data_IF_887307333831
#
_entry.id   IF_887307333831
#
_cell.length_a   1.000
_cell.length_b   1.000
_cell.length_c   1.000
_cell.angle_alpha   90.00
_cell.angle_beta   90.00
_cell.angle_gamma   90.00
#
_symmetry.space_group_name_H-M   'P 1'
#
loop_
_entity.id
_entity.type
_entity.pdbx_description
1 polymer ?
#
# COMPACT_ATOMS: atom_id res chain seq x y z
N UNK A 1 12.45 3.18 0.49
CA UNK A 1 12.37 4.91 0.70
C UNK A 1 11.72 5.33 1.93
N UNK A 2 12.50 6.16 2.71
CA UNK A 2 11.59 5.73 4.21
C UNK A 2 10.77 6.84 4.05
N UNK A 3 9.33 6.54 4.45
CA UNK A 3 7.97 6.88 4.70
C UNK A 3 7.84 8.03 5.40
N UNK A 4 7.72 9.13 4.48
CA UNK A 4 7.15 10.75 4.89
C UNK A 4 6.42 10.74 6.04
N UNK A 5 6.60 11.57 6.77
CA UNK A 5 5.07 12.10 7.63
C UNK A 5 3.72 12.44 7.48
N UNK A 6 3.81 12.92 6.51
CA UNK A 6 2.76 13.17 5.62
C UNK A 6 1.92 12.06 4.90
N UNK A 7 2.59 11.69 4.44
CA UNK A 7 2.41 10.26 3.48
C UNK A 7 2.04 8.91 5.02
N UNK A 8 2.31 9.06 6.12
CA UNK A 8 1.91 7.99 6.73
C UNK A 8 0.74 8.48 7.84
N UNK A 9 0.69 9.94 7.78
CA UNK A 9 -0.70 10.67 8.13
C UNK A 9 -1.91 10.03 7.21
N UNK A 10 -1.84 10.24 6.39
CA UNK A 10 -2.71 9.51 5.24
C UNK A 10 -3.13 7.97 4.95
N UNK A 11 -2.39 7.40 5.88
CA UNK A 11 -2.42 6.10 5.81
C UNK A 11 -2.94 5.58 7.66
N UNK A 12 -2.82 6.89 8.65
CA UNK A 12 -2.89 6.37 9.79
C UNK A 12 -4.86 6.85 9.65
N UNK A 13 -4.85 7.96 8.87
CA UNK A 13 -6.33 8.01 8.81
C UNK A 13 -7.13 7.54 7.87
N UNK A 14 -6.30 6.28 7.19
CA UNK A 14 -7.56 5.27 6.38
C UNK A 14 -7.92 3.76 7.64
N UNK A 15 -6.90 3.89 8.57
CA UNK A 15 -7.29 2.99 9.46
C UNK A 15 -7.70 3.48 10.77
N UNK A 16 -8.20 5.08 10.68
CA UNK A 16 -9.12 5.55 11.89
C UNK A 16 -8.16 5.64 13.15
N UNK A 17 -7.08 5.84 13.11
CA UNK A 17 -6.34 5.57 14.44
C UNK A 17 -5.67 7.49 14.23
N UNK A 18 -5.64 7.74 15.89
CA UNK A 18 -4.69 9.03 15.99
C UNK A 18 -3.29 9.32 16.36
N UNK A 19 -2.64 10.32 16.31
CA UNK A 19 -0.84 9.93 16.93
C UNK A 19 -0.65 8.86 17.49
N UNK A 20 0.04 7.58 17.46
CA UNK A 20 0.80 7.09 18.19
C UNK A 20 2.26 6.57 17.74
N UNK A 21 3.15 6.34 18.84
CA UNK A 21 4.38 6.25 17.71
C UNK A 21 4.62 5.10 17.52
N UNK A 22 4.03 3.93 18.46
CA UNK A 22 3.84 2.37 18.16
C UNK A 22 3.08 2.18 16.77
N UNK A 23 1.58 2.81 16.85
CA UNK A 23 1.14 2.34 15.32
C UNK A 23 1.91 2.82 14.57
N UNK A 24 2.42 4.22 14.56
CA UNK A 24 3.02 4.51 13.63
C UNK A 24 4.18 3.73 12.97
N UNK A 25 5.04 3.27 13.93
CA UNK A 25 5.88 1.80 13.35
C UNK A 25 5.15 0.72 12.57
N UNK A 26 3.94 0.40 13.36
CA UNK A 26 3.80 -0.25 12.71
C UNK A 26 3.11 -0.69 11.37
N UNK A 27 2.51 1.19 10.70
CA UNK A 27 1.60 1.47 9.82
C UNK A 27 2.98 1.70 8.83
N UNK A 28 4.37 1.64 9.86
CA UNK A 28 5.48 2.24 8.36
C UNK A 28 6.22 0.58 7.91
N UNK A 29 5.76 -0.49 8.66
CA UNK A 29 5.94 -1.76 8.80
C UNK A 29 5.27 -2.41 7.56
N UNK A 30 3.84 -1.90 8.02
CA UNK A 30 3.00 -2.70 6.76
C UNK A 30 3.01 -1.48 5.17
N UNK A 31 3.40 -0.73 5.10
CA UNK A 31 3.47 0.29 4.32
C UNK A 31 4.87 -0.69 2.82
N UNK A 32 5.81 -0.38 4.07
CA UNK A 32 7.13 -1.17 3.09
C UNK A 32 6.84 -2.65 3.35
N UNK A 33 6.13 -3.67 3.62
CA UNK A 33 5.58 -4.51 3.18
C UNK A 33 4.41 -4.44 1.89
N UNK A 34 4.06 -4.01 1.76
CA UNK A 34 3.10 -3.30 0.92
C UNK A 34 3.96 -2.82 -0.70
N UNK A 35 5.22 -2.37 -0.54
CA UNK A 35 5.98 -1.52 -1.38
C UNK A 35 6.33 -2.84 -2.01
N UNK A 36 7.44 -3.56 -0.89
CA UNK A 36 7.95 -4.76 -1.33
C UNK A 36 6.71 -5.81 -2.31
N UNK A 37 6.11 -6.29 -1.48
CA UNK A 37 4.57 -6.73 -2.54
C UNK A 37 4.70 -6.48 -3.75
N UNK A 38 4.77 -5.35 -3.97
CA UNK A 38 4.33 -4.69 -5.62
C UNK A 38 5.39 -5.06 -6.33
N UNK A 39 6.77 -4.46 -5.50
CA UNK A 39 7.81 -4.64 -6.52
C UNK A 39 8.33 -5.88 -6.53
N UNK A 40 7.98 -7.05 -5.87
CA UNK A 40 7.92 -8.36 -5.94
C UNK A 40 7.30 -9.12 -7.49
N UNK A 41 6.42 -8.50 -7.33
CA UNK A 41 5.31 -8.46 -8.56
C UNK A 41 5.67 -7.78 -9.82
N UNK A 42 6.53 -7.08 -10.21
CA UNK A 42 7.33 -6.58 -11.11
C UNK A 42 7.29 -4.91 -11.30
N UNK A 43 6.12 -4.55 -10.46
CA UNK A 43 5.77 -3.14 -10.37
C UNK A 43 7.26 -2.00 -10.30
N UNK A 44 7.56 -1.30 -10.94
CA UNK A 44 8.75 -0.26 -10.84
C UNK A 44 9.33 -0.08 -9.74
N UNK A 45 10.57 0.20 -9.05
CA UNK A 45 10.68 0.37 -7.48
C UNK A 45 10.59 2.07 -7.61
N UNK A 46 10.56 3.07 -8.47
CA UNK A 46 10.22 4.28 -8.58
C UNK A 46 8.88 4.45 -8.60
N UNK A 47 8.13 3.46 -9.13
CA UNK A 47 6.68 3.47 -8.35
C UNK A 47 6.23 3.10 -7.41
N UNK A 48 6.48 2.16 -7.28
CA UNK A 48 6.28 1.10 -5.48
C UNK A 48 6.45 2.29 -4.50
N UNK A 49 7.68 3.37 -4.68
CA UNK A 49 8.14 4.33 -3.70
C UNK A 49 7.65 5.62 -3.48
N UNK A 50 6.77 5.78 -4.99
CA UNK A 50 6.08 7.63 -5.39
C UNK A 50 4.80 7.80 -4.49
N UNK A 51 5.16 8.47 -3.28
CA UNK A 51 3.62 8.78 -2.19
C UNK A 51 2.98 9.85 -3.02
N UNK A 52 3.58 10.27 -4.29
CA UNK A 52 2.65 10.93 -4.90
C UNK A 52 1.63 10.17 -6.06
N UNK A 53 1.92 8.93 -6.22
CA UNK A 53 1.28 7.93 -7.22
C UNK A 53 0.29 7.64 -6.67
N UNK A 54 -0.95 8.37 -7.19
CA UNK A 54 -2.82 7.84 -6.36
C UNK A 54 -3.31 6.44 -6.48
N UNK A 55 -2.43 6.04 -7.58
CA UNK A 55 -2.88 4.21 -8.14
C UNK A 55 -1.99 3.59 -6.95
N UNK A 56 -0.53 3.78 -6.27
CA UNK A 56 0.09 3.24 -5.06
C UNK A 56 -0.29 3.50 -4.14
N UNK A 57 -1.05 5.06 -3.92
CA UNK A 57 -1.90 4.92 -2.39
C UNK A 57 -3.16 4.06 -2.46
N UNK A 58 -3.86 4.38 -3.46
CA UNK A 58 -4.92 3.22 -3.10
C UNK A 58 -4.20 1.93 -3.32
N UNK A 59 -3.79 1.31 -3.52
CA UNK A 59 -2.92 -0.25 -3.20
C UNK A 59 -2.78 0.10 -1.78
N UNK A 60 -2.00 0.93 -1.46
CA UNK A 60 -1.64 0.91 0.33
C UNK A 60 -2.49 0.78 0.60
N UNK A 61 -3.56 1.63 0.76
CA UNK A 61 -4.64 1.66 1.96
C UNK A 61 -5.23 0.48 2.00
N UNK A 62 -5.75 0.10 0.85
CA UNK A 62 -6.32 -1.40 0.98
C UNK A 62 -5.56 -2.56 1.26
N UNK A 63 -3.98 -2.74 1.67
CA UNK A 63 -2.94 -3.41 1.89
C UNK A 63 -2.91 -3.47 3.67
N UNK A 64 -3.08 -1.73 4.00
CA UNK A 64 -2.73 -1.61 5.30
C UNK A 64 -4.25 -1.76 5.74
N UNK A 65 -5.54 -1.30 5.63
CA UNK A 65 -6.89 -1.79 5.91
C UNK A 65 -6.77 -3.02 6.47
N UNK A 66 -6.39 -3.99 5.21
CA UNK A 66 -6.54 -5.61 5.66
C UNK A 66 -5.11 -5.90 6.77
N UNK A 67 -3.84 -5.58 6.51
CA UNK A 67 -2.83 -5.94 7.80
C UNK A 67 -3.08 -5.48 9.43
N UNK A 68 -3.69 -4.18 9.19
CA UNK A 68 -3.75 -3.22 10.69
C UNK A 68 -4.27 -3.96 11.57
N UNK A 69 -5.97 -4.60 10.79
CA UNK A 69 -6.45 -5.58 12.08
C UNK A 69 -6.85 -5.42 12.80
N UNK A 70 -7.50 -4.72 13.31
CA UNK A 70 -8.34 -4.80 14.57
C UNK A 70 -10.08 -4.67 14.08
N UNK A 71 -10.90 -6.29 14.58
CA UNK A 71 -11.89 -6.14 14.37
C UNK A 71 -13.10 -5.15 12.96
N UNK A 72 -12.16 -5.52 11.89
CA UNK A 72 -12.41 -5.32 10.70
C UNK A 72 -13.69 -6.28 9.95
N UNK A 73 -14.75 -6.58 9.84
CA UNK A 73 -15.13 -7.05 8.74
C UNK A 73 -15.10 -6.70 7.80
N UNK A 74 -14.79 -5.96 6.84
CA UNK A 74 -13.92 -5.34 6.02
C UNK A 74 -12.45 -6.02 5.25
N UNK A 75 -11.99 -6.47 6.18
CA UNK A 75 -10.70 -6.85 5.83
C UNK A 75 -10.55 -7.56 4.71
N UNK A 76 -11.46 -8.38 4.69
CA UNK A 76 -11.52 -9.24 3.44
C UNK A 76 -12.14 -8.83 1.72
N UNK A 77 -12.76 -7.81 2.33
CA UNK A 77 -12.88 -6.87 0.90
C UNK A 77 -11.33 -5.98 0.68
N UNK A 78 -11.14 -5.55 1.98
CA UNK A 78 -9.96 -4.63 1.56
C UNK A 78 -9.05 -5.79 0.98
N UNK A 79 -8.82 -7.07 1.48
CA UNK A 79 -7.70 -7.65 0.68
C UNK A 79 -8.11 -8.20 -0.72
N UNK A 80 -9.19 -8.28 -1.06
CA UNK A 80 -9.97 -8.53 -2.18
C UNK A 80 -9.68 -6.80 -3.18
N UNK A 81 -9.56 -5.90 -3.01
CA UNK A 81 -9.56 -4.93 -3.90
C UNK A 81 -7.79 -4.75 -3.65
N UNK A 82 -7.02 -4.97 -3.12
CA UNK A 82 -5.66 -5.04 -2.70
C UNK A 82 -5.17 -5.84 -3.91
N UNK A 83 -5.85 -7.33 -4.24
CA UNK A 83 -5.34 -8.39 -5.21
C UNK A 83 -6.07 -7.84 -6.30
N UNK A 84 -6.90 -6.79 -7.24
CA UNK A 84 -7.12 -6.76 -7.90
C UNK A 84 -6.61 -5.20 -8.29
N UNK A 85 -6.69 -4.04 -7.19
CA UNK A 85 -5.10 -3.28 -7.98
C UNK A 85 -4.15 -3.69 -8.21
N UNK A 86 -3.26 -4.68 -7.47
CA UNK A 86 -1.78 -4.96 -8.00
C UNK A 86 -1.84 -5.95 -9.30
N UNK A 87 -2.81 -6.42 -9.12
CA UNK A 87 -3.12 -6.81 -10.73
C UNK A 87 -3.24 -6.24 -12.01
N UNK A 88 -4.12 -4.55 -11.88
CA UNK A 88 -4.50 -3.81 -12.49
C UNK A 88 -3.15 -2.97 -12.45
N UNK A 89 -2.73 -2.80 -11.57
CA UNK A 89 -1.27 -2.00 -11.92
C UNK A 89 -0.11 -2.74 -12.24
N UNK A 90 -0.07 -4.05 -12.41
CA UNK A 90 1.02 -4.38 -12.98
C UNK A 90 1.13 -4.65 -14.46
N UNK A 91 -0.36 -4.69 -15.11
CA UNK A 91 -0.40 -4.75 -16.61
C UNK A 91 -0.19 -3.17 -17.36
N UNK A 92 0.21 -2.28 -15.98
CA UNK A 92 0.46 -1.10 -16.79
C UNK A 92 2.18 -0.74 -16.97
N UNK A 93 2.09 -0.92 -18.55
CA UNK A 93 3.57 -0.68 -18.87
C UNK A 93 4.17 0.66 -18.50
N UNK A 94 3.48 1.47 -18.28
CA UNK A 94 3.82 2.75 -17.24
C UNK A 94 4.72 2.20 -15.58
N UNK A 95 4.04 1.60 -15.54
CA UNK A 95 4.28 0.73 -13.68
C UNK A 95 5.19 -0.04 -13.93
N UNK A 96 5.77 -0.92 -15.12
CA UNK A 96 6.17 -2.14 -14.64
C UNK A 96 7.19 -1.91 -16.01
N UNK A 97 8.42 -2.75 -15.87
CA UNK A 97 9.44 -2.93 -16.56
C UNK A 97 9.24 -3.36 -18.06
N UNK A 98 8.38 -4.63 -17.48
CA UNK A 98 7.63 -5.68 -19.56
C UNK A 98 6.19 -5.60 -18.69
N UNK A 99 5.11 -5.66 -19.70
CA UNK A 99 4.06 -6.35 -18.95
C UNK A 99 4.13 -7.68 -19.10
N UNK A 100 4.26 -8.24 -17.65
CA UNK A 100 3.67 -9.41 -17.73
C UNK A 100 2.94 -10.27 -18.29
N UNK A 101 3.32 -10.87 -19.39
CA UNK A 101 2.44 -12.07 -20.25
C UNK A 101 1.72 -12.71 -19.46
#
# INVERSE_FOLDING_TARGET
MAVTAEYLAKLRRAVRRGENAEVDAELTDIIEECRLDLIGLGVLESKANDEADALILGAIRCFVRWKFGLNNDEAAVNREDYMTMRDEIRKKVAYCTSATE
#
